data_IF_060096919425
#
_entry.id   IF_060096919425
#
_cell.length_a   1.000
_cell.length_b   1.000
_cell.length_c   1.000
_cell.angle_alpha   90.00
_cell.angle_beta   90.00
_cell.angle_gamma   90.00
#
_symmetry.space_group_name_H-M   'P 1'
#
loop_
_entity.id
_entity.type
_entity.pdbx_description
1 polymer ?
#
# COMPACT_ATOMS: atom_id res chain seq x y z
N UNK A 1 14.32 1.81 -27.50
CA UNK A 1 13.02 1.26 -28.11
C UNK A 1 12.17 1.66 -27.52
N UNK A 2 11.26 2.17 -28.58
CA UNK A 2 9.65 3.23 -28.00
C UNK A 2 8.76 2.02 -28.53
N UNK A 3 7.37 1.68 -27.67
CA UNK A 3 5.93 1.24 -28.47
C UNK A 3 4.88 2.32 -28.07
N UNK A 4 4.18 2.20 -28.91
CA UNK A 4 3.18 2.87 -28.94
C UNK A 4 2.12 3.01 -30.08
N UNK A 5 1.26 4.20 -30.44
CA UNK A 5 0.32 4.03 -31.47
C UNK A 5 0.28 5.64 -31.71
N UNK A 6 -0.02 5.86 -33.79
CA UNK A 6 -0.13 6.93 -33.98
C UNK A 6 -1.68 7.12 -34.22
N UNK A 7 -1.76 8.20 -33.52
CA UNK A 7 -3.42 8.59 -32.85
C UNK A 7 -3.82 8.93 -34.16
N UNK A 8 -5.16 8.99 -34.54
CA UNK A 8 -6.04 9.12 -35.38
C UNK A 8 -6.20 10.05 -36.79
N UNK A 9 -6.41 11.07 -35.78
CA UNK A 9 -6.46 12.44 -36.24
C UNK A 9 -5.49 13.53 -36.28
N UNK A 10 -4.42 13.10 -35.93
CA UNK A 10 -3.10 14.23 -35.86
C UNK A 10 -1.90 13.30 -36.15
N UNK A 11 -1.44 12.00 -37.02
CA UNK A 11 -0.98 11.32 -37.29
C UNK A 11 0.37 10.96 -36.26
N UNK A 12 0.39 11.96 -35.05
CA UNK A 12 1.27 12.24 -33.64
C UNK A 12 1.42 10.49 -32.66
N UNK A 13 2.86 10.06 -33.19
CA UNK A 13 3.35 9.38 -32.02
C UNK A 13 2.71 9.17 -30.74
N UNK A 14 1.99 8.32 -30.34
CA UNK A 14 1.72 8.64 -28.57
C UNK A 14 2.41 7.22 -27.86
N UNK A 15 3.35 7.83 -27.33
CA UNK A 15 3.96 6.53 -26.64
C UNK A 15 3.30 5.92 -25.32
N UNK A 16 3.69 4.48 -25.33
CA UNK A 16 3.39 3.63 -24.31
C UNK A 16 4.49 3.24 -23.12
N UNK A 17 5.22 2.60 -23.41
CA UNK A 17 6.61 2.10 -23.31
C UNK A 17 7.92 2.60 -23.87
N UNK A 18 8.35 2.66 -22.93
CA UNK A 18 9.98 2.82 -23.55
C UNK A 18 11.04 2.21 -23.02
N UNK A 19 12.22 1.74 -23.76
CA UNK A 19 13.09 1.21 -23.27
C UNK A 19 14.36 2.54 -23.24
N UNK A 20 15.05 2.58 -22.50
CA UNK A 20 16.30 3.91 -22.45
C UNK A 20 17.52 3.40 -22.86
N UNK A 21 18.43 4.06 -22.75
CA UNK A 21 19.69 4.10 -23.27
C UNK A 21 20.45 3.59 -22.53
N UNK A 22 19.87 3.57 -21.23
CA UNK A 22 20.12 2.99 -19.73
C UNK A 22 20.12 1.21 -19.75
N UNK A 23 19.14 0.74 -20.25
CA UNK A 23 17.89 -0.42 -20.04
C UNK A 23 17.03 -0.03 -19.56
N UNK A 24 16.88 0.83 -18.81
CA UNK A 24 15.76 1.79 -17.91
C UNK A 24 14.41 1.14 -18.62
N UNK A 25 13.25 0.40 -18.01
CA UNK A 25 11.51 0.59 -18.56
C UNK A 25 10.87 1.36 -18.08
N UNK A 26 10.42 2.75 -19.22
CA UNK A 26 9.50 2.93 -18.97
C UNK A 26 8.37 3.08 -19.23
N UNK A 27 7.17 3.15 -18.47
CA UNK A 27 5.39 3.36 -18.77
C UNK A 27 4.55 4.17 -18.52
N UNK A 28 4.21 5.07 -19.56
CA UNK A 28 3.73 6.82 -19.01
C UNK A 28 4.83 7.44 -18.87
N UNK A 29 5.94 7.07 -19.18
CA UNK A 29 7.14 8.20 -18.58
C UNK A 29 8.20 8.08 -19.71
N UNK A 30 8.74 8.93 -20.41
CA UNK A 30 9.64 9.57 -21.34
C UNK A 30 10.41 9.49 -20.62
N UNK A 31 11.34 9.66 -19.42
CA UNK A 31 12.89 9.69 -18.87
C UNK A 31 12.52 8.66 -17.40
N UNK A 32 12.55 7.42 -17.41
CA UNK A 32 12.78 6.74 -16.49
C UNK A 32 14.01 6.95 -15.83
N UNK A 33 14.14 6.90 -14.23
CA UNK A 33 14.88 6.94 -13.30
C UNK A 33 15.31 5.94 -12.92
N UNK A 34 14.64 4.77 -13.05
CA UNK A 34 14.51 3.72 -12.09
C UNK A 34 14.51 1.89 -13.51
N UNK A 35 15.23 1.17 -13.17
CA UNK A 35 15.01 -0.07 -13.82
C UNK A 35 13.38 -0.27 -14.48
N UNK A 36 12.39 -0.20 -13.67
CA UNK A 36 11.31 0.27 -13.94
C UNK A 36 10.33 1.33 -13.42
N UNK A 37 9.89 2.25 -14.33
CA UNK A 37 9.20 2.74 -13.57
C UNK A 37 7.77 3.44 -14.29
N UNK A 38 6.77 4.19 -13.49
CA UNK A 38 5.47 4.31 -14.14
C UNK A 38 5.66 5.89 -14.50
N UNK A 39 4.26 6.70 -15.59
CA UNK A 39 4.42 7.74 -15.21
C UNK A 39 3.88 8.49 -13.88
N UNK A 40 3.18 7.80 -12.90
CA UNK A 40 2.45 7.86 -11.72
C UNK A 40 3.53 8.55 -10.82
N UNK A 41 4.79 7.65 -10.66
CA UNK A 41 5.94 7.78 -10.30
C UNK A 41 6.26 6.51 -9.26
N UNK A 42 5.43 5.56 -9.38
CA UNK A 42 5.55 4.49 -9.02
C UNK A 42 7.05 3.17 -9.85
N UNK A 43 7.67 2.63 -8.84
CA UNK A 43 9.10 2.41 -9.79
C UNK A 43 10.03 1.16 -8.78
N UNK A 44 10.47 0.51 -9.56
CA UNK A 44 10.82 -0.61 -9.02
C UNK A 44 12.54 0.13 -8.60
N UNK A 45 13.40 -0.24 -7.00
CA UNK A 45 14.75 0.63 -7.32
C UNK A 45 15.80 -0.49 -8.10
N UNK A 46 16.74 0.25 -7.85
CA UNK A 46 17.91 -0.95 -8.75
C UNK A 46 18.44 -2.05 -7.68
N UNK A 47 18.12 -2.28 -6.42
CA UNK A 47 17.94 -3.47 -5.71
C UNK A 47 16.71 -4.32 -5.53
N UNK A 48 15.69 -3.81 -6.90
CA UNK A 48 14.43 -4.53 -6.76
C UNK A 48 13.58 -4.13 -5.90
N UNK A 49 13.44 -3.46 -5.33
CA UNK A 49 12.54 -3.19 -4.14
C UNK A 49 11.07 -2.25 -4.41
N UNK A 50 9.76 -2.07 -4.83
CA UNK A 50 8.82 -1.47 -4.90
C UNK A 50 8.68 -0.45 -4.43
N UNK A 51 8.40 0.81 -5.06
CA UNK A 51 8.03 2.21 -4.55
C UNK A 51 6.39 2.89 -4.78
N UNK A 52 5.83 3.04 -3.63
CA UNK A 52 4.66 3.04 -4.19
C UNK A 52 4.73 5.24 -4.04
N UNK A 53 4.00 5.25 -5.91
CA UNK A 53 4.09 6.75 -5.28
C UNK A 53 3.01 7.19 -4.01
N UNK A 54 3.22 8.12 -3.55
CA UNK A 54 2.42 8.90 -2.57
C UNK A 54 3.01 10.01 -1.90
N UNK A 55 2.85 10.86 -2.98
CA UNK A 55 3.38 12.08 -2.76
C UNK A 55 1.77 13.20 -2.23
N UNK A 56 1.80 14.11 -1.45
CA UNK A 56 0.46 15.19 -1.25
C UNK A 56 0.01 15.88 -2.58
N UNK A 57 0.81 15.87 -3.49
CA UNK A 57 0.58 16.79 -5.15
C UNK A 57 -0.52 15.56 -5.88
N UNK A 58 -0.41 14.34 -5.52
CA UNK A 58 -0.95 13.42 -6.18
C UNK A 58 -2.07 12.86 -5.50
N UNK A 59 -2.44 13.57 -4.13
CA UNK A 59 -3.31 13.17 -3.20
C UNK A 59 -4.40 14.40 -2.77
N UNK A 60 -5.97 14.00 -2.91
CA UNK A 60 -6.99 15.07 -3.09
C UNK A 60 -7.60 14.64 -1.17
N UNK A 61 -8.16 15.30 -1.27
CA UNK A 61 -9.38 14.57 0.12
C UNK A 61 -8.84 13.94 1.19
N UNK A 62 -7.38 14.72 1.39
CA UNK A 62 -6.93 13.71 2.67
C UNK A 62 -7.32 14.31 4.29
N UNK A 63 -7.80 12.80 4.69
CA UNK A 63 -8.63 13.25 6.02
C UNK A 63 -7.16 12.04 7.23
N UNK A 64 -7.62 12.26 8.35
CA UNK A 64 -7.23 11.37 9.29
C UNK A 64 -7.66 10.62 9.39
N UNK A 65 -7.09 9.05 9.21
CA UNK A 65 -7.53 7.89 9.83
C UNK A 65 -8.45 7.66 11.55
N UNK A 66 -9.17 7.75 11.66
CA UNK A 66 -9.94 7.55 12.77
C UNK A 66 -9.39 6.33 13.98
N UNK A 67 -9.43 6.38 14.88
CA UNK A 67 -9.45 4.83 16.12
C UNK A 67 -10.41 4.12 15.36
N UNK A 68 -11.75 4.37 16.03
CA UNK A 68 -12.72 3.57 15.39
C UNK A 68 -12.97 2.51 14.29
N UNK A 69 -12.69 3.67 12.97
CA UNK A 69 -12.51 2.95 11.95
C UNK A 69 -10.97 2.87 11.74
N UNK A 70 -10.03 2.28 12.30
CA UNK A 70 -8.69 1.29 11.98
C UNK A 70 -9.19 0.09 12.97
N UNK A 71 -10.08 0.35 13.94
CA UNK A 71 -9.91 -0.89 15.24
C UNK A 71 -11.07 -1.59 14.64
N UNK A 72 -12.32 -1.12 14.03
CA UNK A 72 -13.19 -1.91 13.50
C UNK A 72 -12.78 -2.63 12.32
N UNK A 73 -11.76 -2.34 11.24
CA UNK A 73 -11.31 -2.52 10.80
C UNK A 73 -10.33 -4.02 10.69
N UNK A 74 -9.51 -3.45 12.30
CA UNK A 74 -8.70 -4.97 12.70
C UNK A 74 -8.91 -6.02 13.15
N UNK A 75 -10.43 -5.51 13.90
CA UNK A 75 -11.33 -6.52 14.48
C UNK A 75 -12.03 -7.68 13.10
N UNK A 76 -11.61 -7.24 12.16
CA UNK A 76 -12.45 -7.83 10.64
C UNK A 76 -11.39 -8.38 10.08
N UNK A 77 -9.78 -7.96 9.96
CA UNK A 77 -8.95 -8.80 9.64
C UNK A 77 -8.80 -10.04 9.62
N UNK A 78 -8.89 -11.02 9.39
CA UNK A 78 -9.00 -12.19 9.36
C UNK A 78 -7.27 -13.12 8.57
N UNK A 79 -6.02 -12.84 9.25
CA UNK A 79 -5.25 -14.12 8.51
C UNK A 79 -5.28 -15.04 8.33
N UNK A 80 -4.83 -15.70 6.73
CA UNK A 80 -4.95 -16.85 6.49
C UNK A 80 -3.60 -17.77 6.09
N UNK A 81 -3.88 -18.72 5.96
CA UNK A 81 -2.31 -19.37 4.99
C UNK A 81 -3.01 -20.14 3.78
N UNK A 82 -2.11 -19.89 3.12
CA UNK A 82 -2.97 -20.74 1.86
C UNK A 82 -1.03 -21.02 0.85
N UNK A 83 -1.71 -21.53 -0.34
CA UNK A 83 -0.88 -21.95 -1.33
C UNK A 83 -1.23 -21.45 -2.89
N UNK A 84 -0.88 -20.92 -3.81
CA UNK A 84 -0.94 -20.34 -5.00
C UNK A 84 -1.32 -21.96 -5.90
N UNK A 85 -2.18 -21.69 -6.66
CA UNK A 85 -2.79 -22.88 -7.63
C UNK A 85 -1.96 -23.10 -8.31
N UNK A 86 -0.77 -22.24 -8.68
CA UNK A 86 0.62 -22.49 -9.67
C UNK A 86 1.81 -23.24 -9.06
N UNK A 87 1.63 -22.74 -7.54
CA UNK A 87 2.85 -23.04 -6.80
C UNK A 87 2.25 -23.51 -5.28
N UNK A 88 1.85 -24.72 -5.65
CA UNK A 88 1.73 -25.77 -4.32
C UNK A 88 2.12 -25.98 -3.37
N UNK A 89 3.50 -26.11 -3.34
CA UNK A 89 4.56 -26.49 -2.93
C UNK A 89 5.05 -25.41 -1.51
N UNK A 90 4.78 -24.02 -1.85
CA UNK A 90 4.93 -23.07 -1.51
C UNK A 90 3.71 -22.76 0.08
N UNK A 91 3.93 -23.03 1.38
CA UNK A 91 2.68 -22.26 2.10
C UNK A 91 3.05 -20.58 2.48
N UNK A 92 1.89 -19.13 1.98
CA UNK A 92 2.33 -18.10 2.50
C UNK A 92 1.35 -17.66 3.50
N UNK A 93 1.65 -16.41 4.64
CA UNK A 93 0.33 -16.05 5.11
C UNK A 93 -0.05 -14.55 4.48
N UNK A 94 -1.32 -14.70 4.86
CA UNK A 94 -1.77 -13.21 3.80
C UNK A 94 -3.42 -13.22 4.52
N UNK A 95 -4.24 -12.33 3.32
CA UNK A 95 -5.74 -12.05 3.18
C UNK A 95 -6.46 -12.59 2.50
N UNK A 96 -7.53 -13.19 2.20
CA UNK A 96 -8.37 -13.43 1.24
C UNK A 96 -9.15 -11.56 0.59
N UNK A 97 -9.09 -10.92 -0.51
CA UNK A 97 -9.28 -9.61 -0.77
C UNK A 97 -10.63 -9.81 -0.73
N UNK A 98 -11.52 -10.37 -0.75
CA UNK A 98 -13.03 -10.93 -0.79
C UNK A 98 -13.95 -10.83 0.93
N UNK A 99 -12.66 -11.12 2.10
CA UNK A 99 -13.44 -10.94 3.07
C UNK A 99 -12.15 -10.02 4.09
N UNK A 100 -11.77 -9.14 3.44
CA UNK A 100 -11.03 -8.00 4.14
C UNK A 100 -12.02 -6.97 4.55
N UNK A 101 -12.29 -5.66 5.29
CA UNK A 101 -13.40 -5.30 5.32
C UNK A 101 -12.87 -3.68 4.32
N UNK A 102 -13.81 -3.25 3.93
CA UNK A 102 -13.88 -2.15 2.81
C UNK A 102 -12.78 -1.17 3.05
N UNK A 103 -12.61 -1.07 4.11
CA UNK A 103 -11.92 -0.07 4.71
C UNK A 103 -9.73 -0.25 3.49
N UNK A 104 -9.92 -1.78 3.39
CA UNK A 104 -8.55 -1.90 3.14
C UNK A 104 -8.72 -2.59 1.92
N UNK A 105 -9.96 -2.98 1.10
CA UNK A 105 -10.36 -3.67 0.33
C UNK A 105 -10.02 -3.09 -1.08
N UNK A 106 -9.25 -3.40 -2.31
CA UNK A 106 -9.44 -2.82 -3.63
C UNK A 106 -10.84 -3.21 -4.18
N UNK A 107 -10.83 -2.04 -4.99
CA UNK A 107 -12.75 -1.82 -5.47
C UNK A 107 -12.76 -3.30 -6.64
N UNK A 108 -11.40 -4.03 -6.89
CA UNK A 108 -11.68 -5.73 -7.40
C UNK A 108 -12.32 -6.35 -6.63
N UNK A 109 -12.10 -6.45 -5.26
CA UNK A 109 -11.84 -7.71 -4.25
C UNK A 109 -11.67 -8.86 -4.23
N UNK A 110 -10.31 -8.66 -5.53
CA UNK A 110 -9.23 -9.62 -5.99
C UNK A 110 -7.85 -9.51 -5.55
N UNK A 111 -7.19 -7.94 -5.25
CA UNK A 111 -6.01 -8.07 -4.81
C UNK A 111 -6.10 -6.92 -3.66
N UNK A 112 -4.96 -6.78 -3.00
CA UNK A 112 -4.72 -6.10 -1.92
C UNK A 112 -3.31 -5.29 -1.91
N UNK A 113 -3.60 -4.23 -1.66
CA UNK A 113 -2.39 -3.13 -0.97
C UNK A 113 -2.14 -3.20 0.62
N UNK A 114 -0.73 -4.07 0.30
CA UNK A 114 -0.10 -3.98 2.14
C UNK A 114 0.22 -2.85 2.45
N UNK A 115 0.16 -1.86 1.81
CA UNK A 115 0.55 -0.48 2.59
C UNK A 115 -0.73 0.23 3.55
N UNK A 116 -2.02 -0.28 2.71
CA UNK A 116 -3.92 -0.44 3.42
C UNK A 116 -4.01 -0.81 4.44
N UNK A 117 -3.31 -1.93 4.91
CA UNK A 117 -3.25 -2.88 5.73
C UNK A 117 -2.29 -2.01 7.02
N UNK A 118 -1.42 -1.92 6.65
CA UNK A 118 -0.05 -1.54 7.32
C UNK A 118 -0.75 0.26 7.62
N UNK A 119 -1.39 1.09 7.18
CA UNK A 119 -1.70 2.15 7.51
C UNK A 119 -3.05 1.98 8.73
N UNK A 120 -3.83 0.94 8.45
CA UNK A 120 -4.96 0.45 9.54
C UNK A 120 -3.90 -0.05 10.96
N UNK A 121 -3.50 -0.61 10.63
CA UNK A 121 -1.94 -1.23 12.10
C UNK A 121 -1.19 -0.16 12.52
N UNK A 122 -0.79 0.68 12.08
CA UNK A 122 -0.40 1.69 12.41
C UNK A 122 -1.06 2.49 13.29
N UNK A 123 -2.41 2.90 13.05
CA UNK A 123 -3.19 3.93 13.46
C UNK A 123 -3.63 3.34 15.09
N UNK A 124 -4.02 1.65 14.72
CA UNK A 124 -4.37 0.83 15.90
C UNK A 124 -3.28 1.14 17.48
N UNK A 125 -1.85 0.56 16.55
CA UNK A 125 -1.03 0.53 17.77
C UNK A 125 -0.79 2.32 18.35
N UNK A 126 -0.98 3.27 17.85
CA UNK A 126 -0.83 4.80 18.13
C UNK A 126 -2.39 4.30 18.92
N UNK A 127 -2.99 4.22 18.89
CA UNK A 127 -4.07 3.90 20.02
C UNK A 127 -4.16 3.25 21.10
N UNK A 128 -3.57 2.21 21.12
CA UNK A 128 -3.00 1.02 22.17
C UNK A 128 -1.88 1.63 22.87
N UNK A 129 -0.82 2.23 22.01
CA UNK A 129 -0.01 3.16 22.77
C UNK A 129 -0.33 4.36 23.90
N UNK A 130 -1.35 5.27 23.50
CA UNK A 130 -2.34 6.04 24.14
C UNK A 130 -3.28 5.45 25.18
N UNK A 131 -3.55 4.25 25.23
CA UNK A 131 -4.28 3.56 26.24
C UNK A 131 -3.30 2.78 27.20
N UNK A 132 -1.94 2.62 26.88
CA UNK A 132 -1.38 2.10 27.84
C UNK A 132 -0.53 2.80 28.77
N UNK A 133 -0.30 4.12 27.72
CA UNK A 133 0.32 5.59 28.86
C UNK A 133 -0.98 5.79 29.79
N UNK A 134 -2.08 6.02 29.62
CA UNK A 134 -2.84 6.05 30.77
C UNK A 134 -3.39 5.42 31.45
N UNK A 135 -3.27 3.74 31.38
CA UNK A 135 -3.09 2.63 32.48
C UNK A 135 -1.84 2.32 33.42
N UNK A 136 -0.88 3.07 32.76
CA UNK A 136 0.38 3.17 33.61
C UNK A 136 0.44 4.41 34.44
N UNK A 137 -0.10 5.86 33.99
CA UNK A 137 -0.34 6.38 35.16
C UNK A 137 -1.75 6.23 36.08
N UNK A 138 -2.43 5.84 35.71
CA UNK A 138 -3.90 5.27 36.54
C UNK A 138 -3.19 4.15 37.56
N UNK A 139 -2.18 3.24 37.26
CA UNK A 139 -1.45 2.37 38.26
C UNK A 139 -0.86 3.17 39.33
N UNK A 140 -0.06 3.96 38.69
CA UNK A 140 0.94 4.73 39.58
C UNK A 140 0.34 5.63 40.65
N UNK A 141 -0.83 6.49 40.24
CA UNK A 141 -2.01 6.80 41.19
C UNK A 141 -2.27 6.29 42.30
N UNK A 142 -2.90 4.69 42.05
CA UNK A 142 -3.74 3.90 43.02
C UNK A 142 -2.57 3.11 43.75
N UNK A 143 -1.54 2.92 43.71
CA UNK A 143 -0.20 2.65 44.23
C UNK A 143 -0.08 3.56 45.47
N UNK A 144 -0.20 4.59 45.11
CA UNK A 144 0.26 5.74 45.89
C UNK A 144 -0.64 6.18 46.86
N UNK A 145 -2.00 5.85 46.50
CA UNK A 145 -2.72 5.67 47.29
C UNK A 145 -3.14 4.83 48.28
N UNK A 146 -2.68 3.76 47.96
CA UNK A 146 -2.31 2.49 49.20
C UNK A 146 -1.31 2.37 49.90
N UNK A 147 -0.46 3.10 49.40
CA UNK A 147 0.80 3.73 50.89
C UNK A 147 0.25 4.16 51.70
#
# INVERSE_FOLDING_TARGET
ISLGHYSGSSKNFVEWMRVDAGGNLGIGTKNPQHPLEFGNGAHVTAGGVWKNSSSRERKENIADLTETEAMSALEELNPVKFNYRVEKQEEYVGFIAENVPELVANRDRKSLSTMDIVAVLTKVVQSQQETISRLEEEIEHLKQEHQ
#
